data_IF_337564166389
#
_entry.id   IF_337564166389
#
_cell.length_a   1.000
_cell.length_b   1.000
_cell.length_c   1.000
_cell.angle_alpha   90.00
_cell.angle_beta   90.00
_cell.angle_gamma   90.00
#
_symmetry.space_group_name_H-M   'P 1'
#
loop_
_entity.id
_entity.type
_entity.pdbx_description
1 polymer ?
#
# COMPACT_ATOMS: atom_id res chain seq x y z
N UNK A 1 18.65 -24.82 7.57
CA UNK A 1 17.02 -24.29 7.68
C UNK A 1 16.58 -24.04 9.47
N UNK A 2 16.23 -23.02 9.42
CA UNK A 2 15.44 -22.35 11.17
C UNK A 2 14.61 -22.69 10.68
N UNK A 3 13.79 -23.87 11.57
CA UNK A 3 12.39 -23.52 11.68
C UNK A 3 11.83 -22.39 12.88
N UNK A 4 10.75 -21.57 11.91
CA UNK A 4 10.14 -20.79 12.34
C UNK A 4 9.12 -21.30 13.62
N UNK A 5 8.68 -21.27 14.68
CA UNK A 5 8.02 -21.95 15.69
C UNK A 5 7.98 -20.83 16.72
N UNK A 6 6.84 -20.12 16.83
CA UNK A 6 5.89 -19.33 17.57
C UNK A 6 4.84 -20.07 17.67
N UNK A 7 4.62 -20.18 19.20
CA UNK A 7 3.30 -20.41 20.03
C UNK A 7 2.75 -19.71 19.93
N UNK A 8 1.52 -19.76 19.40
CA UNK A 8 -0.07 -18.72 19.87
C UNK A 8 -0.47 -18.05 20.88
N UNK A 9 0.34 -16.65 21.38
CA UNK A 9 0.09 -16.24 22.45
C UNK A 9 -1.13 -15.18 21.96
N UNK A 10 -2.25 -15.69 23.17
CA UNK A 10 -3.89 -15.14 22.91
C UNK A 10 -3.30 -13.73 24.15
N UNK A 11 -3.88 -12.71 23.18
CA UNK A 11 -4.48 -11.46 23.87
C UNK A 11 -3.64 -10.49 24.81
N UNK A 12 -3.30 -9.21 24.28
CA UNK A 12 -4.02 -8.32 25.45
C UNK A 12 -4.66 -6.88 24.82
N UNK A 13 -5.75 -6.65 25.18
CA UNK A 13 -6.86 -5.56 25.14
C UNK A 13 -7.65 -6.21 24.16
N UNK A 14 -9.04 -5.99 24.55
CA UNK A 14 -10.40 -6.12 23.77
C UNK A 14 -10.95 -4.76 23.27
N UNK A 15 -10.90 -4.71 22.46
CA UNK A 15 -11.54 -3.38 21.35
C UNK A 15 -11.68 -3.48 20.10
N UNK A 16 -11.36 -4.35 19.38
CA UNK A 16 -10.85 -4.37 17.89
C UNK A 16 -10.96 -6.33 17.72
N UNK A 17 -11.91 -6.76 17.03
CA UNK A 17 -12.40 -7.78 16.93
C UNK A 17 -10.78 -8.45 15.90
N UNK A 18 -10.27 -9.40 16.34
CA UNK A 18 -8.46 -9.31 16.15
C UNK A 18 -9.07 -10.26 14.59
N UNK A 19 -8.19 -9.11 13.53
CA UNK A 19 -7.59 -9.74 12.81
C UNK A 19 -7.39 -11.11 13.13
N UNK A 20 -6.82 -12.49 12.39
CA UNK A 20 -6.40 -13.37 12.27
C UNK A 20 -5.35 -13.03 12.04
N UNK A 21 -4.03 -13.19 12.79
CA UNK A 21 -2.89 -12.71 12.63
C UNK A 21 -2.54 -14.31 11.91
N UNK A 22 -1.78 -14.82 10.83
CA UNK A 22 -1.20 -15.63 10.44
C UNK A 22 -0.04 -16.21 10.93
N UNK A 23 0.69 -17.13 10.62
CA UNK A 23 1.73 -17.95 11.22
C UNK A 23 2.61 -17.61 9.74
N UNK A 24 3.96 -17.45 9.76
CA UNK A 24 4.68 -16.86 8.47
C UNK A 24 4.69 -17.94 7.66
N UNK A 25 4.30 -19.15 8.03
CA UNK A 25 4.32 -20.04 6.53
C UNK A 25 3.35 -19.58 5.94
N UNK A 26 2.03 -18.85 6.48
CA UNK A 26 1.33 -18.96 5.76
C UNK A 26 1.08 -17.45 4.90
N UNK A 27 2.07 -16.46 5.42
CA UNK A 27 2.49 -15.40 4.61
C UNK A 27 3.94 -15.16 3.50
N UNK A 28 4.41 -16.47 3.97
CA UNK A 28 5.62 -16.97 3.11
C UNK A 28 4.79 -17.38 2.09
N UNK A 29 4.14 -18.22 2.11
CA UNK A 29 2.67 -19.06 0.93
C UNK A 29 2.34 -17.76 -0.06
N UNK A 30 1.67 -17.00 0.74
CA UNK A 30 1.12 -16.15 0.35
C UNK A 30 1.55 -14.68 -0.77
N UNK A 31 3.18 -15.08 -0.45
CA UNK A 31 4.50 -14.16 -0.84
C UNK A 31 4.79 -14.60 -2.32
N UNK A 32 5.17 -16.10 -2.11
CA UNK A 32 5.72 -16.99 -3.01
C UNK A 32 3.96 -17.13 -4.17
N UNK A 33 3.02 -16.82 -3.21
CA UNK A 33 2.17 -17.14 -5.02
C UNK A 33 2.01 -15.17 -5.84
N UNK A 34 1.83 -14.20 -4.70
CA UNK A 34 2.03 -13.05 -6.09
C UNK A 34 3.06 -12.56 -6.12
N UNK A 35 4.29 -12.94 -6.06
CA UNK A 35 5.10 -12.45 -6.57
C UNK A 35 5.48 -13.98 -8.34
N UNK A 36 5.08 -15.13 -7.92
CA UNK A 36 4.81 -15.84 -8.92
C UNK A 36 3.63 -16.08 -10.21
N UNK A 37 2.56 -14.60 -9.63
CA UNK A 37 1.91 -14.58 -10.62
C UNK A 37 1.84 -13.67 -11.41
N UNK A 38 3.03 -12.52 -10.39
CA UNK A 38 3.56 -11.48 -11.30
C UNK A 38 4.48 -11.69 -12.05
N UNK A 39 5.60 -12.28 -12.07
CA UNK A 39 6.47 -13.08 -12.69
C UNK A 39 5.90 -13.86 -14.24
N UNK A 40 4.80 -14.21 -14.16
CA UNK A 40 3.86 -15.23 -14.89
C UNK A 40 3.38 -13.74 -16.08
N UNK A 41 2.80 -13.11 -15.76
CA UNK A 41 1.80 -11.50 -16.26
C UNK A 41 3.33 -10.88 -17.23
N UNK A 42 4.27 -10.23 -16.58
CA UNK A 42 5.36 -9.43 -17.31
C UNK A 42 5.78 -10.49 -17.94
N UNK A 43 5.89 -11.74 -17.79
CA UNK A 43 6.79 -12.49 -18.64
C UNK A 43 5.95 -12.96 -20.55
N UNK A 44 4.30 -12.86 -19.93
CA UNK A 44 3.54 -12.86 -21.33
C UNK A 44 3.49 -12.40 -22.33
N UNK A 45 3.35 -12.72 -23.76
CA UNK A 45 3.44 -12.41 -24.70
C UNK A 45 2.16 -13.10 -25.65
N UNK A 46 1.43 -11.70 -25.96
CA UNK A 46 1.43 -10.28 -25.88
C UNK A 46 1.16 -10.13 -23.88
N UNK A 47 1.45 -9.07 -23.56
CA UNK A 47 1.03 -8.72 -22.12
C UNK A 47 -0.03 -8.27 -21.84
N UNK A 48 -0.95 -9.34 -21.04
CA UNK A 48 -2.33 -9.15 -21.10
C UNK A 48 -3.11 -8.33 -19.74
N UNK A 49 -3.71 -7.45 -20.17
CA UNK A 49 -4.17 -6.33 -18.95
C UNK A 49 -5.54 -7.61 -18.30
N UNK A 50 -5.90 -7.00 -16.99
CA UNK A 50 -7.04 -7.67 -16.45
C UNK A 50 -8.35 -6.31 -16.56
N UNK A 51 -9.05 -6.60 -17.34
CA UNK A 51 -10.27 -5.66 -16.86
C UNK A 51 -11.17 -5.37 -15.74
N UNK A 52 -10.87 -3.94 -15.25
CA UNK A 52 -11.74 -3.91 -13.95
C UNK A 52 -13.02 -2.84 -14.24
N UNK A 53 -14.08 -2.96 -13.63
CA UNK A 53 -14.76 -1.67 -13.63
C UNK A 53 -14.05 -0.48 -13.19
N UNK A 54 -14.27 0.49 -14.17
CA UNK A 54 -14.31 2.21 -13.43
C UNK A 54 -14.85 2.74 -12.07
N UNK A 55 -14.02 3.30 -11.27
CA UNK A 55 -14.59 2.99 -10.11
C UNK A 55 -15.76 4.45 -9.90
N UNK A 56 -15.65 4.84 -10.69
CA UNK A 56 -16.74 6.08 -10.44
C UNK A 56 -17.76 5.53 -11.02
N UNK A 57 -18.09 4.00 -10.87
CA UNK A 57 -19.19 2.98 -11.24
C UNK A 57 -19.73 3.11 -9.73
N UNK A 58 -18.80 2.70 -8.61
CA UNK A 58 -19.52 2.06 -7.64
C UNK A 58 -18.72 3.46 -6.17
N UNK A 59 -18.30 4.02 -6.55
CA UNK A 59 -17.69 5.14 -5.46
C UNK A 59 -17.60 6.31 -6.03
N UNK A 60 -17.33 7.24 -5.06
CA UNK A 60 -17.35 8.71 -4.84
C UNK A 60 -16.14 9.37 -4.33
N UNK A 61 -15.45 10.47 -5.31
CA UNK A 61 -14.61 11.41 -4.16
C UNK A 61 -15.24 12.70 -3.45
N UNK A 62 -15.70 12.70 -2.42
CA UNK A 62 -16.63 13.79 -1.51
C UNK A 62 -15.91 15.10 -1.79
N UNK A 63 -14.50 15.02 -1.67
CA UNK A 63 -13.23 15.70 -2.25
C UNK A 63 -13.30 16.27 -3.34
N UNK A 64 -13.67 15.66 -4.88
CA UNK A 64 -12.90 15.69 -5.60
C UNK A 64 -11.20 15.16 -5.71
N UNK A 65 -10.92 15.19 -6.30
CA UNK A 65 -9.49 15.38 -6.90
C UNK A 65 -8.97 16.84 -5.83
N UNK A 66 -8.78 16.66 -4.26
CA UNK A 66 -7.94 18.09 -4.14
C UNK A 66 -6.68 18.31 -4.23
N UNK A 67 -5.94 19.01 -4.70
CA UNK A 67 -4.36 19.30 -4.21
C UNK A 67 -4.10 18.92 -2.77
N UNK A 68 -3.44 18.44 -2.81
CA UNK A 68 -2.67 18.21 -1.28
C UNK A 68 -1.04 19.16 -1.60
N UNK A 69 -1.12 20.12 -0.89
CA UNK A 69 0.01 20.86 -0.77
C UNK A 69 1.26 20.81 0.94
N UNK A 70 0.64 19.62 1.77
CA UNK A 70 1.80 19.34 2.47
C UNK A 70 1.49 17.91 2.56
N UNK A 71 1.95 17.08 1.69
CA UNK A 71 2.18 15.53 2.43
C UNK A 71 3.01 15.27 3.50
N UNK A 72 4.45 15.95 3.28
CA UNK A 72 5.73 15.55 4.48
C UNK A 72 4.90 15.71 6.07
N UNK A 73 3.26 16.75 6.14
CA UNK A 73 2.71 16.80 7.46
C UNK A 73 2.01 15.78 7.57
N UNK A 74 1.97 14.46 6.92
CA UNK A 74 1.40 12.87 7.36
C UNK A 74 2.02 12.38 8.40
N UNK A 75 1.15 12.04 9.30
CA UNK A 75 2.23 11.23 10.61
C UNK A 75 2.84 12.12 11.50
N UNK A 76 2.41 13.48 11.91
CA UNK A 76 3.13 14.59 12.71
C UNK A 76 4.53 14.81 12.40
N UNK A 77 4.79 15.20 10.66
CA UNK A 77 5.63 15.57 10.32
C UNK A 77 6.69 14.02 9.53
N UNK A 78 6.36 13.11 10.21
CA UNK A 78 7.26 11.63 9.90
C UNK A 78 7.12 11.40 8.49
N UNK A 79 6.15 11.82 7.16
CA UNK A 79 6.27 11.60 5.67
C UNK A 79 7.12 12.57 5.44
N UNK A 80 7.58 13.83 5.97
CA UNK A 80 8.70 14.58 5.39
C UNK A 80 10.42 13.58 5.34
N UNK A 81 10.54 13.10 6.44
CA UNK A 81 11.13 12.09 7.21
C UNK A 81 11.66 10.90 5.82
N UNK A 82 9.94 10.08 5.49
CA UNK A 82 10.56 8.85 4.55
C UNK A 82 10.55 9.73 2.85
N UNK A 83 9.84 10.86 2.40
CA UNK A 83 10.28 11.46 1.43
C UNK A 83 11.76 11.98 1.25
N UNK A 84 12.17 12.75 2.22
CA UNK A 84 13.74 12.85 2.00
C UNK A 84 14.76 11.71 2.42
N UNK A 85 14.25 10.79 2.43
CA UNK A 85 15.09 9.52 2.76
C UNK A 85 16.14 9.60 1.31
N UNK A 86 17.68 9.43 1.51
CA UNK A 86 18.53 9.65 0.02
C UNK A 86 18.21 8.13 -0.35
N UNK A 87 17.92 6.95 0.29
CA UNK A 87 17.69 5.61 -0.39
C UNK A 87 16.59 5.92 -1.72
N UNK A 88 15.64 6.50 -1.60
CA UNK A 88 14.53 6.94 -2.18
C UNK A 88 14.31 8.50 -2.93
N UNK A 89 14.35 8.42 -4.24
CA UNK A 89 14.47 9.58 -5.00
C UNK A 89 13.28 10.49 -5.18
N UNK A 90 12.37 10.36 -4.43
CA UNK A 90 11.36 10.84 -4.08
C UNK A 90 11.18 12.19 -4.36
N UNK A 91 10.39 13.36 -4.97
CA UNK A 91 10.23 14.82 -4.95
C UNK A 91 9.36 15.39 -4.05
N UNK A 92 9.45 15.73 -3.20
CA UNK A 92 8.33 16.00 -2.08
C UNK A 92 7.67 17.53 -2.51
N UNK A 93 8.18 18.28 -3.13
CA UNK A 93 7.69 19.77 -3.92
C UNK A 93 6.98 19.63 -5.25
N UNK A 94 6.57 18.31 -4.93
CA UNK A 94 5.58 17.46 -6.48
C UNK A 94 4.14 17.96 -6.08
N UNK A 95 3.30 18.19 -7.23
CA UNK A 95 1.69 18.31 -7.19
C UNK A 95 0.83 17.26 -6.45
N UNK A 96 0.45 17.09 -5.31
CA UNK A 96 -0.18 15.77 -4.71
C UNK A 96 -1.94 15.89 -5.20
N UNK A 97 -1.99 14.99 -5.44
CA UNK A 97 -3.87 15.05 -5.52
C UNK A 97 -3.98 13.37 -4.63
N UNK A 98 -4.85 14.23 -3.64
CA UNK A 98 -5.75 13.23 -2.76
C UNK A 98 -7.30 12.21 -3.76
N UNK A 99 -7.37 11.37 -3.63
CA UNK A 99 -8.95 10.08 -4.05
C UNK A 99 -9.43 10.01 -2.47
N UNK A 100 -10.31 10.10 -1.70
CA UNK A 100 -10.58 9.46 -1.08
C UNK A 100 -12.38 8.52 -1.61
N UNK A 101 -12.31 7.52 -1.49
CA UNK A 101 -12.94 6.02 -2.39
C UNK A 101 -14.33 5.50 -1.36
N UNK A 102 -15.25 6.56 -1.65
CA UNK A 102 -16.63 5.80 -0.53
C UNK A 102 -17.59 5.66 -1.31
N UNK A 103 -18.15 4.64 -0.95
CA UNK A 103 -19.35 3.95 -2.01
C UNK A 103 -20.26 4.97 -1.94
N UNK A 104 -20.68 5.71 -3.18
CA UNK A 104 -21.89 5.93 -3.26
C UNK A 104 -22.82 6.19 -2.56
N UNK A 105 -23.26 5.14 -1.93
CA UNK A 105 -24.78 4.89 -0.52
C UNK A 105 -23.96 6.23 0.40
N UNK A 106 -22.99 5.85 0.69
CA UNK A 106 -21.94 6.74 1.97
C UNK A 106 -21.76 7.94 1.48
N UNK A 107 -21.34 8.47 0.35
CA UNK A 107 -21.45 9.55 -0.35
C UNK A 107 -22.37 10.38 -0.06
N UNK A 108 -23.86 9.94 -1.24
CA UNK A 108 -24.92 10.78 -1.02
C UNK A 108 -24.99 11.10 0.48
N UNK A 109 -25.34 10.29 1.80
CA UNK A 109 -25.64 9.93 2.75
C UNK A 109 -25.08 11.24 3.80
N UNK A 110 -23.71 11.05 3.16
CA UNK A 110 -22.79 12.43 4.00
C UNK A 110 -23.09 13.73 3.60
N UNK A 111 -23.42 13.55 2.37
CA UNK A 111 -24.16 14.96 2.07
C UNK A 111 -25.62 15.83 2.53
N UNK A 112 -25.85 14.66 3.26
CA UNK A 112 -26.95 15.40 3.50
C UNK A 112 -27.49 14.83 5.68
N UNK A 113 -25.95 15.22 5.76
CA UNK A 113 -26.02 15.30 7.50
C UNK A 113 -26.97 14.50 8.38
N UNK A 114 -26.73 13.78 9.03
CA UNK A 114 -27.15 12.72 9.93
C UNK A 114 -26.46 11.44 10.37
N UNK A 115 -25.08 10.75 9.70
CA UNK A 115 -24.70 9.50 9.74
C UNK A 115 -23.52 9.29 10.62
N UNK A 116 -23.30 9.23 11.48
CA UNK A 116 -21.66 8.48 11.90
C UNK A 116 -20.74 8.21 11.39
N UNK A 117 -20.01 9.16 10.77
CA UNK A 117 -19.08 9.10 9.66
C UNK A 117 -18.47 7.90 9.16
N UNK A 118 -19.11 6.73 8.59
CA UNK A 118 -18.31 6.02 7.96
C UNK A 118 -16.94 6.02 6.90
N UNK A 119 -15.86 5.83 6.94
CA UNK A 119 -14.62 6.45 6.82
C UNK A 119 -14.46 6.22 4.71
N UNK A 120 -13.67 6.12 4.46
CA UNK A 120 -13.19 6.00 2.74
C UNK A 120 -12.95 4.57 2.84
N UNK A 121 -13.30 3.23 1.80
CA UNK A 121 -12.86 2.32 1.66
C UNK A 121 -11.30 2.25 1.15
N UNK A 122 -10.89 3.25 0.53
CA UNK A 122 -8.94 3.40 0.78
C UNK A 122 -9.09 4.86 0.35
N UNK A 123 -7.86 5.66 0.91
CA UNK A 123 -7.39 7.11 0.70
C UNK A 123 -6.09 6.54 -0.29
N UNK A 124 -5.94 7.45 -1.49
CA UNK A 124 -4.84 7.66 -2.24
C UNK A 124 -4.19 9.07 -2.10
N UNK A 125 -3.20 9.18 -2.00
CA UNK A 125 -2.47 10.75 -2.66
C UNK A 125 -1.38 10.30 -3.21
N UNK A 126 -1.69 10.89 -4.57
CA UNK A 126 -0.37 10.50 -5.79
C UNK A 126 0.27 11.75 -6.22
N UNK A 127 1.26 11.78 -6.91
CA UNK A 127 1.86 12.50 -7.52
C UNK A 127 2.67 11.54 -8.90
N UNK A 128 2.34 12.26 -10.40
CA UNK A 128 2.77 12.10 -11.01
C UNK A 128 4.01 12.30 -11.04
N UNK A 129 4.21 13.80 -11.07
CA UNK A 129 5.73 14.06 -11.15
C UNK A 129 6.66 13.58 -9.96
N UNK A 130 6.21 13.18 -8.72
CA UNK A 130 6.93 12.25 -7.62
C UNK A 130 7.00 11.05 -8.28
N UNK A 131 6.35 10.37 -9.31
CA UNK A 131 6.36 8.93 -9.71
C UNK A 131 6.06 8.01 -8.30
N UNK A 132 4.92 8.62 -7.70
CA UNK A 132 4.56 7.92 -6.00
C UNK A 132 2.60 7.59 -6.04
N UNK A 133 2.57 6.85 -5.24
CA UNK A 133 1.16 6.53 -4.60
C UNK A 133 1.58 6.51 -3.24
N UNK A 134 0.98 7.17 -2.72
CA UNK A 134 0.36 7.02 -1.35
C UNK A 134 -0.64 6.42 -0.86
N UNK A 135 -0.80 5.87 0.03
CA UNK A 135 -1.66 5.07 0.68
C UNK A 135 -2.21 5.42 2.21
N UNK A 136 -3.22 6.08 2.69
CA UNK A 136 -3.00 6.10 4.15
C UNK A 136 -4.22 5.82 5.04
N UNK A 137 -5.28 4.69 4.05
CA UNK A 137 -5.78 4.47 4.87
C UNK A 137 -6.69 2.45 3.56
N UNK A 138 -6.84 1.78 4.06
CA UNK A 138 -7.52 0.75 3.49
C UNK A 138 -8.45 0.26 4.57
N UNK A 139 -10.17 0.10 4.43
CA UNK A 139 -10.71 -0.82 5.27
C UNK A 139 -12.22 -0.92 4.24
N UNK A 140 -12.09 -2.08 4.03
CA UNK A 140 -13.22 -3.19 3.74
C UNK A 140 -14.13 -2.62 4.23
N UNK A 141 -14.25 -2.93 5.81
CA UNK A 141 -15.82 -3.17 6.39
C UNK A 141 -16.21 -1.44 6.50
N UNK A 142 -15.65 -0.15 5.67
CA UNK A 142 -16.34 1.09 4.96
C UNK A 142 -17.19 0.94 3.78
N UNK A 143 -17.14 -0.83 3.55
CA UNK A 143 -18.00 -0.77 2.39
C UNK A 143 -19.71 -0.60 2.51
N UNK A 144 -20.33 -0.01 2.15
CA UNK A 144 -21.66 -0.32 2.73
C UNK A 144 -22.88 -0.30 1.69
N UNK A 145 -23.92 -0.81 1.34
CA UNK A 145 -24.49 -1.37 0.29
C UNK A 145 -24.13 -1.47 -0.98
N UNK A 146 -23.87 -2.75 -1.59
CA UNK A 146 -24.03 -2.37 -3.13
C UNK A 146 -23.95 -4.10 -3.74
N UNK A 147 -25.17 -4.38 -5.10
CA UNK A 147 -24.91 -5.72 -5.77
C UNK A 147 -24.11 -5.72 -6.59
N UNK A 148 -22.82 -4.49 -7.13
CA UNK A 148 -21.77 -4.72 -7.65
C UNK A 148 -20.94 -5.77 -6.77
N UNK A 149 -19.71 -6.22 -7.33
CA UNK A 149 -18.58 -6.66 -6.91
C UNK A 149 -17.73 -5.36 -6.62
N UNK A 150 -16.96 -6.03 -5.49
CA UNK A 150 -16.27 -4.67 -4.94
C UNK A 150 -14.66 -4.99 -5.67
N UNK A 151 -14.29 -3.29 -6.02
CA UNK A 151 -12.71 -2.91 -6.25
C UNK A 151 -11.77 -3.48 -5.36
N UNK A 152 -11.02 -3.99 -5.81
CA UNK A 152 -9.95 -4.60 -4.89
C UNK A 152 -9.14 -3.12 -4.49
N UNK A 153 -8.00 -3.20 -3.46
CA UNK A 153 -7.44 -2.16 -2.76
C UNK A 153 -6.06 -1.82 -4.27
N UNK A 154 -6.13 -2.94 -4.77
CA UNK A 154 -4.97 -2.86 -6.37
C UNK A 154 -5.41 -1.96 -7.03
N UNK A 155 -6.62 -2.19 -7.46
CA UNK A 155 -7.58 -1.37 -8.78
C UNK A 155 -7.48 0.35 -7.96
N UNK A 156 -8.03 0.28 -6.77
CA UNK A 156 -8.14 1.49 -6.82
C UNK A 156 -6.69 2.05 -6.33
N UNK A 157 -6.12 2.03 -5.98
CA UNK A 157 -4.68 2.64 -6.47
C UNK A 157 -4.27 2.60 -7.76
N UNK A 158 -4.65 1.52 -8.92
CA UNK A 158 -4.38 1.70 -9.87
C UNK A 158 -4.85 2.46 -10.89
N UNK A 159 -6.32 2.82 -10.86
CA UNK A 159 -6.98 3.52 -11.31
C UNK A 159 -6.89 5.17 -10.65
N UNK A 160 -6.46 5.48 -9.57
CA UNK A 160 -5.94 6.84 -8.93
C UNK A 160 -4.74 7.24 -9.24
N UNK A 161 -3.78 6.05 -9.93
CA UNK A 161 -2.24 6.95 -10.35
C UNK A 161 -2.91 6.67 -11.69
N UNK A 162 -3.47 5.95 -12.63
CA UNK A 162 -3.86 6.17 -14.19
C UNK A 162 -4.07 7.76 -13.99
N UNK A 163 -5.17 8.02 -13.51
CA UNK A 163 -6.80 9.30 -13.85
C UNK A 163 -5.58 10.73 -13.44
N UNK A 164 -4.50 10.28 -12.30
CA UNK A 164 -3.65 11.88 -12.05
C UNK A 164 -2.83 11.52 -13.20
N UNK A 165 -2.30 10.71 -14.25
CA UNK A 165 -1.32 10.61 -15.01
C UNK A 165 -2.21 11.19 -16.32
N UNK A 166 -3.70 11.22 -16.22
CA UNK A 166 -4.31 11.76 -17.84
C UNK A 166 -4.44 12.95 -17.35
N UNK A 167 -4.96 13.12 -16.19
CA UNK A 167 -5.32 14.60 -15.66
C UNK A 167 -3.82 15.54 -16.14
N UNK A 168 -2.47 15.18 -16.01
CA UNK A 168 -1.42 15.86 -16.06
C UNK A 168 -1.08 15.96 -17.55
N UNK A 169 -1.26 14.42 -17.99
CA UNK A 169 -1.20 14.66 -19.67
C UNK A 169 -1.82 15.90 -20.17
N UNK A 170 -3.19 16.09 -19.93
CA UNK A 170 -4.38 17.41 -20.26
C UNK A 170 -3.68 18.94 -19.86
N UNK A 171 -2.54 18.77 -19.18
CA UNK A 171 -1.97 20.13 -18.57
C UNK A 171 -0.44 20.41 -19.34
N UNK A 172 -0.29 18.92 -20.43
CA UNK A 172 0.89 19.43 -20.90
C UNK A 172 2.14 18.45 -20.30
N UNK A 173 1.86 17.78 -18.72
CA UNK A 173 3.30 17.11 -18.17
C UNK A 173 3.75 16.03 -18.61
N UNK A 174 2.61 15.81 -19.43
CA UNK A 174 3.51 14.23 -19.89
C UNK A 174 3.93 13.30 -19.60
N UNK A 175 3.16 12.99 -17.90
CA UNK A 175 3.83 11.52 -17.39
C UNK A 175 2.87 10.39 -17.62
N UNK A 176 3.42 9.18 -18.08
CA UNK A 176 2.95 7.98 -18.29
C UNK A 176 2.81 7.12 -17.49
N UNK A 177 1.48 6.56 -17.34
CA UNK A 177 1.38 5.32 -16.54
C UNK A 177 2.72 3.86 -15.82
N UNK A 178 3.35 4.14 -16.93
CA UNK A 178 4.80 3.04 -16.28
C UNK A 178 5.44 3.67 -15.92
N UNK A 179 5.56 5.21 -15.30
CA UNK A 179 6.52 5.99 -15.03
C UNK A 179 6.23 5.89 -13.22
N UNK A 180 5.49 4.55 -13.20
CA UNK A 180 5.34 4.52 -11.39
C UNK A 180 6.61 4.12 -11.03
N UNK A 181 7.02 4.67 -9.34
CA UNK A 181 8.24 4.26 -9.19
C UNK A 181 8.46 3.72 -7.80
N UNK A 182 7.65 4.73 -6.97
CA UNK A 182 7.16 4.04 -5.51
C UNK A 182 5.69 4.22 -5.27
N UNK A 183 5.66 3.33 -4.63
CA UNK A 183 4.22 2.82 -3.62
C UNK A 183 4.65 3.19 -1.97
N UNK A 184 4.07 4.07 -1.14
CA UNK A 184 4.42 4.03 0.02
C UNK A 184 3.08 3.53 0.84
N UNK A 185 3.14 2.57 1.74
CA UNK A 185 1.89 2.06 2.84
C UNK A 185 1.93 2.47 4.13
N UNK A 186 1.41 3.14 4.61
CA UNK A 186 1.17 3.44 6.16
C UNK A 186 0.50 4.48 6.28
N UNK A 187 -0.32 4.32 7.81
CA UNK A 187 -0.19 3.94 8.82
C UNK A 187 -0.19 2.68 8.99
N UNK A 188 0.54 1.63 9.07
CA UNK A 188 0.60 0.34 9.32
C UNK A 188 -0.35 -0.32 10.03
N UNK A 189 -1.63 -0.65 10.56
CA UNK A 189 -2.41 -0.61 11.53
C UNK A 189 -3.08 -2.15 11.97
N UNK A 190 -2.77 -2.90 10.54
CA UNK A 190 -3.15 -4.40 10.98
C UNK A 190 -1.71 -5.03 11.51
N UNK A 191 -2.30 -5.82 12.80
CA UNK A 191 -1.72 -6.15 13.29
C UNK A 191 -1.21 -7.77 13.04
N UNK A 192 -1.52 -8.17 11.94
CA UNK A 192 -0.62 -9.16 10.94
C UNK A 192 0.51 -8.97 10.30
N UNK A 193 0.56 -7.67 9.77
CA UNK A 193 1.09 -7.25 9.16
C UNK A 193 2.53 -6.60 9.90
N UNK A 194 2.05 -5.76 10.78
CA UNK A 194 3.22 -5.30 11.69
C UNK A 194 3.66 -6.63 12.99
N UNK A 195 3.51 -7.47 13.08
CA UNK A 195 4.06 -8.68 13.22
C UNK A 195 4.52 -9.48 12.49
N UNK A 196 4.75 -9.43 11.35
CA UNK A 196 5.61 -10.07 9.58
C UNK A 196 6.79 -9.17 10.12
N UNK A 197 6.77 -7.56 10.17
CA UNK A 197 7.48 -7.00 10.32
C UNK A 197 8.66 -6.70 11.35
N UNK A 198 8.14 -6.59 12.32
CA UNK A 198 8.86 -7.46 13.62
C UNK A 198 9.86 -9.07 13.52
N UNK A 199 9.37 -9.84 13.01
CA UNK A 199 9.44 -11.34 12.34
C UNK A 199 10.56 -10.86 11.62
N UNK A 200 10.47 -10.45 10.72
CA UNK A 200 11.07 -10.03 9.73
C UNK A 200 12.62 -9.21 10.07
N UNK A 201 12.10 -8.59 11.11
CA UNK A 201 13.47 -7.34 11.41
C UNK A 201 14.18 -8.45 12.82
N UNK A 202 13.44 -9.03 13.32
CA UNK A 202 14.32 -9.84 13.97
C UNK A 202 15.09 -10.87 13.39
N UNK A 203 14.85 -11.96 12.36
CA UNK A 203 15.86 -12.43 11.90
C UNK A 203 16.21 -12.00 10.90
N UNK A 204 16.74 -10.71 10.78
CA UNK A 204 17.68 -9.81 10.28
C UNK A 204 18.53 -9.55 10.91
N UNK A 205 18.17 -9.36 12.70
CA UNK A 205 19.32 -9.24 14.07
C UNK A 205 18.98 -8.34 14.54
N UNK A 206 18.03 -7.44 14.64
CA UNK A 206 17.83 -6.47 15.60
C UNK A 206 16.87 -6.61 16.56
N UNK A 207 17.30 -6.17 17.63
CA UNK A 207 16.55 -6.51 19.29
C UNK A 207 15.37 -5.69 19.19
N UNK A 208 14.60 -6.59 19.89
CA UNK A 208 13.31 -5.97 20.09
C UNK A 208 13.42 -3.94 20.28
N UNK A 209 14.55 -3.90 21.44
CA UNK A 209 14.78 -2.66 21.52
C UNK A 209 15.12 -1.19 21.01
N UNK A 210 15.89 -2.16 19.27
CA UNK A 210 16.08 -1.62 18.35
C UNK A 210 14.89 -1.41 17.33
N UNK A 211 13.98 -2.39 17.18
CA UNK A 211 12.72 -2.30 16.27
C UNK A 211 11.73 -0.80 17.49
N UNK A 212 11.67 -1.17 18.52
CA UNK A 212 10.71 -0.52 19.21
C UNK A 212 11.31 1.62 19.02
N UNK A 213 12.24 1.38 18.92
CA UNK A 213 13.46 2.92 18.65
C UNK A 213 13.23 3.20 17.43
N UNK A 214 12.67 2.42 16.06
CA UNK A 214 12.26 2.42 14.98
C UNK A 214 13.54 2.39 13.62
N UNK A 215 13.77 1.14 13.44
CA UNK A 215 14.79 0.43 12.80
C UNK A 215 14.37 1.36 11.36
N UNK A 216 14.50 1.60 10.46
CA UNK A 216 14.60 1.29 8.96
C UNK A 216 15.61 0.68 8.51
N UNK A 217 15.23 -0.21 7.58
CA UNK A 217 15.84 -1.21 6.37
C UNK A 217 15.44 -1.34 5.28
N UNK A 218 16.19 -1.98 4.11
CA UNK A 218 15.66 -2.40 2.91
C UNK A 218 15.61 -3.76 2.65
N UNK A 219 14.57 -4.76 2.03
CA UNK A 219 14.43 -6.33 1.25
C UNK A 219 14.67 -5.98 0.09
N UNK A 220 14.92 -6.51 -0.76
CA UNK A 220 15.22 -7.13 -2.43
C UNK A 220 15.31 -8.57 -2.21
N UNK A 221 14.26 -8.71 -3.70
CA UNK A 221 14.26 -10.05 -4.23
C UNK A 221 15.46 -10.53 -4.61
N UNK A 222 16.56 -9.90 -4.37
CA UNK A 222 17.98 -10.13 -4.86
C UNK A 222 18.68 -10.54 -3.55
N UNK A 223 18.21 -10.55 -2.63
CA UNK A 223 19.32 -9.80 -1.04
C UNK A 223 19.60 -11.66 -0.89
N UNK A 224 20.52 -11.35 -0.02
CA UNK A 224 21.17 -13.03 0.20
C UNK A 224 19.98 -13.79 1.34
N UNK A 225 19.02 -13.34 1.70
CA UNK A 225 17.78 -13.82 2.34
C UNK A 225 16.29 -13.05 1.48
N UNK A 226 16.18 -13.46 0.29
CA UNK A 226 14.67 -13.30 0.16
C UNK A 226 13.53 -14.08 0.16
N UNK A 227 14.13 -14.69 1.22
CA UNK A 227 12.25 -15.24 2.38
C UNK A 227 11.72 -14.46 3.26
N UNK A 228 12.65 -12.90 3.63
CA UNK A 228 12.04 -11.91 3.95
C UNK A 228 11.26 -11.19 3.48
N UNK A 229 11.80 -10.57 1.93
CA UNK A 229 11.24 -10.21 1.33
C UNK A 229 9.79 -10.71 0.55
N UNK A 230 9.75 -12.03 0.53
CA UNK A 230 8.97 -12.99 0.29
C UNK A 230 7.64 -12.75 1.17
N UNK A 231 8.28 -12.69 2.66
CA UNK A 231 7.07 -12.93 3.93
C UNK A 231 6.29 -11.23 3.76
N UNK A 232 7.25 -10.23 3.56
CA UNK A 232 6.67 -8.80 3.14
C UNK A 232 6.00 -8.91 2.30
N UNK A 233 5.92 -9.34 1.11
CA UNK A 233 5.15 -9.62 -0.05
C UNK A 233 3.70 -10.47 0.17
N UNK A 234 3.89 -10.86 1.06
CA UNK A 234 2.77 -12.15 1.56
C UNK A 234 1.56 -11.14 2.39
N UNK A 235 2.29 -10.12 3.23
CA UNK A 235 1.22 -9.36 4.06
C UNK A 235 -0.51 -8.74 3.23
N UNK A 236 -1.12 -8.23 3.73
CA UNK A 236 -2.10 -7.62 3.47
C UNK A 236 -1.62 -6.01 2.70
N UNK A 237 -0.45 -5.51 3.17
CA UNK A 237 -0.17 -4.12 2.27
C UNK A 237 0.43 -4.31 1.40
N UNK A 238 1.81 -5.62 1.09
CA UNK A 238 1.88 -5.99 -0.26
C UNK A 238 1.64 -6.82 -1.13
N UNK A 239 0.62 -7.60 -0.79
CA UNK A 239 0.04 -8.45 -1.80
C UNK A 239 -0.85 -7.46 -2.72
N UNK A 240 -1.93 -6.55 -2.22
CA UNK A 240 -2.31 -5.51 -3.44
C UNK A 240 -0.96 -5.07 -4.10
N UNK A 241 -0.04 -4.41 -3.66
CA UNK A 241 0.96 -3.92 -4.91
C UNK A 241 1.42 -4.27 -6.01
N UNK A 242 1.81 -6.30 -5.04
CA UNK A 242 2.26 -6.93 -5.89
C UNK A 242 1.13 -7.55 -7.52
N UNK A 243 -0.20 -7.63 -6.84
CA UNK A 243 -1.36 -7.75 -7.65
C UNK A 243 -2.06 -6.57 -8.65
N UNK A 244 -1.59 -5.34 -8.42
CA UNK A 244 -1.91 -4.35 -8.90
C UNK A 244 -0.79 -4.23 -10.53
N UNK A 245 0.60 -4.42 -10.10
CA UNK A 245 1.43 -5.04 -11.28
C UNK A 245 0.80 -6.09 -11.97
N UNK A 246 0.05 -7.63 -11.44
CA UNK A 246 0.10 -8.42 -12.02
C UNK A 246 -1.24 -8.15 -12.74
N UNK A 247 -2.68 -7.19 -12.63
CA UNK A 247 -3.64 -7.36 -13.37
C UNK A 247 -2.99 -5.87 -14.24
N UNK A 248 -2.13 -5.44 -14.55
CA UNK A 248 -1.72 -3.97 -15.21
C UNK A 248 -0.34 -4.12 -15.64
N UNK A 249 -0.10 -5.46 -16.39
CA UNK A 249 1.53 -5.62 -16.74
C UNK A 249 1.65 -4.63 -18.05
N UNK A 250 0.84 -4.93 -19.01
CA UNK A 250 1.40 -3.39 -19.88
C UNK A 250 1.22 -2.24 -19.26
N UNK A 251 0.13 -1.89 -18.89
CA UNK A 251 -0.03 -0.23 -18.64
C UNK A 251 1.29 -0.08 -17.43
N UNK A 252 1.57 -0.34 -16.73
CA UNK A 252 2.70 -0.51 -15.86
C UNK A 252 4.17 -0.46 -16.18
N UNK A 253 4.73 -1.30 -17.43
CA UNK A 253 5.86 -1.22 -18.09
C UNK A 253 6.00 -2.28 -18.04
N UNK A 254 5.28 -3.76 -17.25
CA UNK A 254 6.35 -4.83 -16.94
C UNK A 254 7.03 -5.26 -15.95
N UNK A 255 6.32 -3.95 -14.68
CA UNK A 255 7.16 -4.07 -13.40
C UNK A 255 6.78 -4.92 -12.41
N UNK A 256 7.65 -5.12 -11.86
CA UNK A 256 7.49 -6.06 -10.27
C UNK A 256 7.79 -5.10 -8.95
N UNK A 257 7.99 -5.44 -7.77
CA UNK A 257 8.36 -5.37 -6.97
C UNK A 257 9.94 -5.82 -6.64
N UNK A 258 11.01 -4.88 -6.38
CA UNK A 258 11.87 -4.94 -6.49
C UNK A 258 13.00 -4.58 -5.37
N UNK A 259 12.45 -3.66 -4.63
CA UNK A 259 12.83 -3.59 -2.79
C UNK A 259 11.82 -2.90 -2.17
N UNK A 260 11.44 -3.22 -0.83
CA UNK A 260 10.71 -3.06 0.07
C UNK A 260 11.42 -2.39 1.46
N UNK A 261 11.33 -0.98 1.15
CA UNK A 261 11.85 -0.04 2.45
C UNK A 261 10.86 -0.32 3.78
N UNK A 262 11.52 -0.15 4.76
CA UNK A 262 10.44 -0.52 5.85
C UNK A 262 11.04 0.65 6.87
N UNK A 263 10.19 1.37 7.57
CA UNK A 263 9.82 1.98 9.02
C UNK A 263 9.36 1.19 9.85
N UNK A 264 9.89 0.58 11.08
CA UNK A 264 8.93 -0.16 12.06
C UNK A 264 8.47 0.52 12.86
N UNK A 265 8.58 1.68 13.09
CA UNK A 265 7.91 3.15 13.93
C UNK A 265 7.61 4.10 13.28
N UNK A 266 6.52 5.06 13.10
CA UNK A 266 6.12 6.27 13.31
C UNK A 266 6.27 6.69 14.46
N UNK A 267 7.41 7.92 14.57
CA UNK A 267 7.60 8.64 15.74
C UNK A 267 6.14 9.00 16.48
N UNK A 268 5.48 8.68 17.81
CA UNK A 268 4.98 9.21 18.55
C UNK A 268 3.75 8.45 18.03
N UNK A 269 3.67 7.62 17.41
CA UNK A 269 2.53 6.44 17.42
C UNK A 269 2.95 4.87 18.06
N UNK A 270 1.75 4.82 18.76
CA UNK A 270 1.85 3.07 19.40
C UNK A 270 2.24 2.22 18.40
N UNK A 271 3.02 1.47 17.64
CA UNK A 271 3.02 0.71 16.96
C UNK A 271 2.28 0.92 15.42
N UNK A 272 2.71 1.67 15.08
CA UNK A 272 2.50 1.93 13.66
C UNK A 272 4.03 1.88 12.76
N UNK A 273 3.69 1.30 11.41
CA UNK A 273 4.82 1.35 10.50
C UNK A 273 4.72 1.85 8.95
N UNK A 274 5.16 1.99 8.47
CA UNK A 274 5.39 2.31 7.14
C UNK A 274 6.06 1.64 6.49
N UNK A 275 5.77 0.92 5.08
CA UNK A 275 6.22 0.16 3.97
C UNK A 275 6.32 0.91 2.73
N UNK A 276 7.56 1.19 2.16
CA UNK A 276 7.80 1.89 0.50
C UNK A 276 8.06 0.61 0.13
N UNK A 277 7.50 0.68 -1.40
CA UNK A 277 7.40 -0.27 -2.36
C UNK A 277 8.16 0.44 -3.94
N UNK A 278 9.27 0.11 -3.93
CA UNK A 278 10.03 0.68 -5.00
C UNK A 278 9.61 -0.78 -6.57
N UNK A 279 9.29 -0.34 -7.33
CA UNK A 279 8.97 -0.89 -8.51
C UNK A 279 10.41 -1.08 -9.79
N UNK A 280 10.51 -2.17 -10.67
CA UNK A 280 11.40 -1.89 -10.95
C UNK A 280 10.89 -2.68 -12.39
#
# INVERSE_FOLDING_TARGET
>A
MNSFHRQSIVNRHPSTPSQLVLPPDEYFSRGQDVIAANRLAISADPLIEIEHPDWTIRYASLEGSSEVTNVGNLYNGFMAEVLSDPALNIDDASNWTSYNFYTKSVANRQRNRGYAAVGPVARTIVSAKAATIIITSSNAGAEVGSYTPRLYNSELMFQSWRDTCIADEAVGAGYQVSNLKYIIRGPIKNQGTYHTIEDVLEAQGFSFDEIDRGVQTTFSSTDANPALFTLLMGTDIGRPVARMCTDHPQSLGAKQVGKIHVWSCIPGSDGDGVMVFELE
#
